data_IF_839049505650
#
_entry.id   IF_839049505650
#
_cell.length_a   1.000
_cell.length_b   1.000
_cell.length_c   1.000
_cell.angle_alpha   90.00
_cell.angle_beta   90.00
_cell.angle_gamma   90.00
#
_symmetry.space_group_name_H-M   'P 1'
#
loop_
_entity.id
_entity.type
_entity.pdbx_description
1 polymer ?
#
# COMPACT_ATOMS: atom_id res chain seq x y z
N UNK A 1 11.86 11.22 -10.22
CA UNK A 1 12.16 10.02 -11.34
C UNK A 1 12.29 8.86 -10.20
N UNK A 2 11.63 7.58 -10.53
CA UNK A 2 12.50 6.63 -9.90
C UNK A 2 13.38 5.67 -10.81
N UNK A 3 14.44 5.46 -9.55
CA UNK A 3 15.60 5.20 -10.40
C UNK A 3 15.57 3.43 -10.42
N UNK A 4 14.25 3.03 -9.53
CA UNK A 4 14.33 1.62 -9.16
C UNK A 4 12.55 1.30 -9.12
N UNK A 5 12.46 0.18 -9.13
CA UNK A 5 11.27 -0.59 -8.81
C UNK A 5 11.13 -0.76 -7.22
N UNK A 6 12.38 -0.42 -6.50
CA UNK A 6 12.32 -0.46 -4.69
C UNK A 6 10.82 -0.15 -4.49
N UNK A 7 10.82 1.24 -4.79
CA UNK A 7 9.49 1.82 -4.21
C UNK A 7 8.35 1.50 -4.02
N UNK A 8 8.24 0.59 -5.63
CA UNK A 8 6.81 0.04 -5.32
C UNK A 8 6.70 -1.20 -4.71
N UNK A 9 8.02 -1.98 -4.23
CA UNK A 9 8.05 -3.35 -3.51
C UNK A 9 7.82 -2.78 -2.02
N UNK A 10 8.67 -1.76 -1.63
CA UNK A 10 8.24 -1.17 -0.08
C UNK A 10 6.65 -0.89 0.15
N UNK A 11 5.97 -0.20 -1.49
CA UNK A 11 4.31 -0.13 -0.67
C UNK A 11 3.75 -1.07 -0.53
N UNK A 12 4.13 -2.72 -1.55
CA UNK A 12 3.04 -3.62 -1.43
C UNK A 12 3.27 -4.24 -0.33
N UNK A 13 4.62 -4.25 0.65
CA UNK A 13 5.50 -4.66 1.43
C UNK A 13 4.06 -4.03 2.75
N UNK A 14 3.85 -2.68 2.85
CA UNK A 14 3.33 -1.77 3.66
C UNK A 14 2.28 -2.24 3.54
N UNK A 15 1.33 -2.33 1.96
CA UNK A 15 -0.36 -2.53 1.55
C UNK A 15 -0.15 -4.18 2.62
N UNK A 16 0.47 -4.97 2.29
CA UNK A 16 0.39 -6.09 3.41
C UNK A 16 0.52 -6.45 4.90
N UNK A 17 0.98 -5.34 5.33
CA UNK A 17 0.82 -5.18 6.61
C UNK A 17 -0.50 -4.11 7.17
N UNK A 18 -0.35 -2.79 6.07
CA UNK A 18 -2.20 -2.55 6.59
C UNK A 18 -3.09 -3.23 6.66
N UNK A 19 -3.44 -3.96 5.73
CA UNK A 19 -4.95 -5.03 5.40
C UNK A 19 -5.26 -5.61 6.62
N UNK A 20 -4.22 -6.33 7.18
CA UNK A 20 -4.29 -7.11 8.82
C UNK A 20 -5.70 -6.66 9.72
N UNK A 21 -6.52 -7.21 9.52
CA UNK A 21 -7.91 -6.89 10.53
C UNK A 21 -8.55 -5.76 9.38
N UNK A 22 -8.62 -5.67 8.21
CA UNK A 22 -9.20 -4.69 7.42
C UNK A 22 -10.65 -5.36 7.00
N UNK A 23 -11.93 -4.89 7.28
CA UNK A 23 -13.04 -5.85 6.58
C UNK A 23 -12.79 -5.94 5.21
N UNK A 24 -13.77 -7.21 4.70
CA UNK A 24 -13.03 -7.45 3.24
C UNK A 24 -13.57 -6.34 2.24
N UNK A 25 -13.09 -5.98 1.05
CA UNK A 25 -13.25 -5.16 0.20
C UNK A 25 -12.04 -4.59 -0.30
N UNK A 26 -12.12 -4.47 -1.49
CA UNK A 26 -10.88 -3.88 -2.55
C UNK A 26 -10.86 -1.98 -2.21
N UNK A 27 -9.27 -2.36 -1.79
CA UNK A 27 -8.54 -1.36 -0.81
C UNK A 27 -8.05 -0.28 -2.34
N UNK A 28 -7.13 0.61 -1.99
CA UNK A 28 -5.97 1.12 -3.14
C UNK A 28 -4.69 1.76 -1.99
N UNK A 29 -3.88 2.46 -3.10
CA UNK A 29 -2.59 2.95 -2.10
C UNK A 29 -2.91 3.99 -1.30
N UNK A 30 -4.17 5.35 -1.57
CA UNK A 30 -4.95 6.05 -1.17
C UNK A 30 -5.57 5.74 0.29
N UNK A 31 -6.05 4.75 0.45
CA UNK A 31 -6.51 3.98 1.33
C UNK A 31 -5.33 3.77 2.74
N UNK A 32 -4.44 3.25 2.05
CA UNK A 32 -2.76 2.79 2.91
C UNK A 32 -2.57 3.49 3.04
N UNK A 33 -2.20 5.07 2.39
CA UNK A 33 -1.31 6.13 2.62
C UNK A 33 -2.53 7.24 3.54
N UNK A 34 -3.14 7.06 4.26
CA UNK A 34 -4.47 7.64 4.65
C UNK A 34 -4.84 9.23 4.04
N UNK A 35 -3.61 9.14 2.57
CA UNK A 35 -4.24 10.72 1.80
C UNK A 35 -5.18 10.94 1.17
N UNK A 36 -6.05 11.56 1.52
CA UNK A 36 -6.90 12.02 0.93
C UNK A 36 -7.11 13.26 0.26
#
# INVERSE_FOLDING_TARGET
>A
QAHSRTAFASGAVRAASWIVGKKPGIYNMADVLGSR
#
